data_IF_814753455336
#
_entry.id   IF_814753455336
#
_cell.length_a   1.000
_cell.length_b   1.000
_cell.length_c   1.000
_cell.angle_alpha   90.00
_cell.angle_beta   90.00
_cell.angle_gamma   90.00
#
_symmetry.space_group_name_H-M   'P 1'
#
loop_
_entity.id
_entity.type
_entity.pdbx_description
1 polymer ?
#
# COMPACT_ATOMS: atom_id res chain seq x y z
N UNK A 1 11.75 3.92 2.60
CA UNK A 1 11.30 3.54 0.53
C UNK A 1 10.59 4.49 0.58
N UNK A 2 11.59 4.66 -0.64
CA UNK A 2 10.77 6.32 -1.67
C UNK A 2 10.12 5.83 -2.58
N UNK A 3 10.34 4.63 -3.60
CA UNK A 3 9.41 4.11 -4.41
C UNK A 3 9.54 3.10 -4.54
N UNK A 4 8.42 2.28 -5.57
CA UNK A 4 8.51 0.75 -5.86
C UNK A 4 7.88 0.52 -7.49
N UNK A 5 8.80 -0.07 -7.88
CA UNK A 5 8.07 -0.22 -9.43
C UNK A 5 8.25 -1.72 -9.76
N UNK A 6 7.51 -2.70 -10.78
CA UNK A 6 7.41 -3.81 -11.69
C UNK A 6 8.00 -4.01 -12.41
N UNK A 7 8.90 -5.13 -12.62
CA UNK A 7 9.54 -5.91 -13.28
C UNK A 7 9.20 -6.82 -13.78
N UNK A 8 8.38 -6.66 -14.69
CA UNK A 8 7.36 -8.26 -14.65
C UNK A 8 7.12 -8.31 -13.46
N UNK A 9 7.19 -10.12 -13.18
CA UNK A 9 6.17 -10.51 -11.89
C UNK A 9 7.31 -10.09 -10.72
N UNK A 10 8.30 -9.53 -10.48
CA UNK A 10 9.20 -8.63 -9.80
C UNK A 10 8.83 -7.30 -9.06
N UNK A 11 8.53 -7.52 -7.64
CA UNK A 11 9.05 -5.96 -6.97
C UNK A 11 10.27 -5.38 -6.79
N UNK A 12 10.51 -3.92 -7.39
CA UNK A 12 12.24 -3.53 -6.62
C UNK A 12 11.12 -2.67 -6.29
N UNK A 13 11.89 -2.65 -4.77
CA UNK A 13 11.75 -1.73 -3.88
C UNK A 13 13.02 -0.24 -3.49
N UNK A 14 12.34 0.58 -4.13
CA UNK A 14 13.74 1.73 -3.66
C UNK A 14 13.91 2.49 -2.50
N UNK A 15 15.08 2.16 -1.55
CA UNK A 15 14.93 2.56 0.12
C UNK A 15 16.35 3.41 -0.21
N UNK A 16 16.08 5.25 0.46
CA UNK A 16 17.44 6.01 0.36
C UNK A 16 17.89 5.70 2.06
N UNK A 17 18.90 5.20 1.89
CA UNK A 17 20.19 5.37 3.05
C UNK A 17 20.76 6.63 3.39
N UNK A 18 20.17 7.33 4.42
CA UNK A 18 20.49 8.59 4.88
C UNK A 18 21.35 8.82 5.73
N UNK A 19 22.75 7.36 5.96
CA UNK A 19 23.93 7.50 6.57
C UNK A 19 25.28 7.31 5.28
N UNK A 20 24.30 6.88 4.17
CA UNK A 20 25.33 6.37 3.49
C UNK A 20 25.28 6.96 1.69
N UNK A 21 23.76 8.18 1.86
CA UNK A 21 23.74 9.17 1.11
C UNK A 21 23.26 8.14 -0.64
N UNK A 22 22.76 7.19 -0.09
CA UNK A 22 22.54 5.92 -1.30
C UNK A 22 20.99 5.73 -1.63
N UNK A 23 21.12 5.23 -3.05
CA UNK A 23 19.91 4.20 -3.20
C UNK A 23 20.40 3.22 -3.12
N UNK A 24 19.18 2.36 -2.23
CA UNK A 24 19.57 0.46 -2.33
C UNK A 24 18.08 0.14 -2.97
N UNK A 25 18.63 -1.06 -3.62
CA UNK A 25 17.27 -1.94 -4.27
C UNK A 25 17.14 -3.19 -3.31
N UNK A 26 15.60 -2.97 -3.25
CA UNK A 26 15.31 -4.72 -2.44
C UNK A 26 14.42 -5.39 -3.92
N UNK A 27 14.53 -6.80 -4.45
CA UNK A 27 13.69 -7.48 -4.96
C UNK A 27 12.65 -8.72 -4.39
N UNK A 28 11.68 -9.07 -4.90
CA UNK A 28 10.57 -9.67 -4.22
C UNK A 28 10.19 -10.28 -5.56
N UNK A 29 10.98 -11.88 -5.58
CA UNK A 29 10.01 -12.51 -6.85
C UNK A 29 9.35 -13.53 -6.60
N UNK A 30 8.80 -13.58 -5.65
CA UNK A 30 7.89 -14.58 -4.79
C UNK A 30 6.47 -14.12 -4.85
N UNK A 31 6.23 -12.71 -4.71
CA UNK A 31 5.00 -12.11 -4.21
C UNK A 31 3.98 -12.65 -6.06
N UNK A 32 3.09 -12.91 -5.84
CA UNK A 32 2.49 -12.94 -7.18
C UNK A 32 0.92 -11.92 -6.77
N UNK A 33 0.45 -11.33 -8.06
CA UNK A 33 -0.55 -10.74 -8.46
C UNK A 33 -1.81 -11.21 -8.29
N UNK A 34 -2.80 -10.51 -7.53
CA UNK A 34 -4.29 -10.96 -7.46
C UNK A 34 -5.46 -10.44 -7.20
N UNK A 35 -6.24 -11.06 -7.42
CA UNK A 35 -7.77 -10.31 -7.18
C UNK A 35 -9.16 -11.39 -6.50
N UNK A 36 -9.96 -10.89 -6.26
CA UNK A 36 -10.70 -12.15 -5.99
C UNK A 36 -12.47 -12.06 -6.72
N UNK A 37 -12.67 -13.50 -6.81
CA UNK A 37 -14.09 -13.32 -7.70
C UNK A 37 -15.14 -14.12 -6.62
N UNK A 38 -16.48 -14.43 -6.83
CA UNK A 38 -17.25 -14.97 -6.09
C UNK A 38 -16.66 -16.41 -5.88
N UNK A 39 -17.47 -16.85 -4.48
CA UNK A 39 -17.11 -18.02 -4.23
C UNK A 39 -18.63 -18.81 -3.73
N UNK A 40 -18.69 -20.14 -4.26
CA UNK A 40 -17.93 -20.95 -5.28
C UNK A 40 -17.57 -20.11 -6.54
N UNK A 41 -16.90 -20.91 -8.09
CA UNK A 41 -16.79 -20.20 -8.52
C UNK A 41 -17.92 -20.83 -9.79
N UNK A 42 -18.15 -20.34 -10.91
CA UNK A 42 -19.21 -20.24 -11.80
C UNK A 42 -18.56 -21.46 -12.65
N UNK A 43 -19.05 -21.99 -13.88
CA UNK A 43 -18.89 -22.79 -14.81
C UNK A 43 -18.11 -21.72 -15.36
N UNK A 44 -18.58 -20.72 -15.78
CA UNK A 44 -18.07 -20.11 -16.43
C UNK A 44 -16.91 -19.72 -16.35
N UNK A 45 -16.61 -19.07 -15.08
CA UNK A 45 -15.52 -18.64 -14.49
C UNK A 45 -14.20 -19.47 -14.53
N UNK A 46 -14.59 -20.45 -13.91
CA UNK A 46 -13.79 -21.48 -14.14
C UNK A 46 -12.97 -22.02 -15.74
N UNK A 47 -14.05 -21.78 -16.50
CA UNK A 47 -12.90 -21.66 -18.20
C UNK A 47 -12.43 -20.90 -18.08
N UNK A 48 -12.77 -19.51 -17.80
CA UNK A 48 -11.67 -18.71 -17.55
C UNK A 48 -10.28 -18.83 -17.03
N UNK A 49 -10.69 -18.90 -15.88
CA UNK A 49 -9.36 -19.40 -14.72
C UNK A 49 -8.11 -20.27 -15.47
N UNK A 50 -8.99 -21.65 -16.03
CA UNK A 50 -8.39 -22.27 -16.88
C UNK A 50 -7.56 -22.37 -17.71
N UNK A 51 -8.09 -21.25 -18.42
CA UNK A 51 -7.45 -20.52 -19.94
C UNK A 51 -6.60 -19.79 -19.70
N UNK A 52 -6.19 -19.26 -18.28
CA UNK A 52 -5.19 -18.43 -18.09
C UNK A 52 -4.19 -18.57 -16.70
N UNK A 53 -4.30 -20.24 -16.50
CA UNK A 53 -3.49 -20.81 -16.02
C UNK A 53 -3.80 -20.62 -14.22
N UNK A 54 -4.37 -19.69 -13.72
CA UNK A 54 -4.48 -19.05 -12.71
C UNK A 54 -4.44 -20.08 -11.48
N UNK A 55 -3.99 -19.62 -10.27
CA UNK A 55 -4.08 -20.40 -9.07
C UNK A 55 -4.65 -20.10 -8.39
N UNK A 56 -5.72 -21.35 -8.10
CA UNK A 56 -6.96 -20.77 -6.83
C UNK A 56 -6.92 -21.07 -5.72
N UNK A 57 -7.38 -19.72 -4.70
CA UNK A 57 -7.24 -20.63 -3.46
C UNK A 57 -8.07 -19.54 -2.98
N UNK A 58 -9.03 -20.12 -1.23
CA UNK A 58 -10.09 -20.03 -0.69
C UNK A 58 -9.51 -18.58 0.13
N UNK A 59 -10.41 -17.53 0.12
CA UNK A 59 -9.67 -16.51 1.45
C UNK A 59 -11.13 -15.88 2.14
N UNK A 60 -11.20 -15.38 2.93
CA UNK A 60 -12.12 -14.94 3.85
C UNK A 60 -11.69 -13.53 4.05
N UNK A 61 -12.55 -12.72 3.97
CA UNK A 61 -12.40 -11.30 3.82
C UNK A 61 -13.89 -10.69 4.79
N UNK A 62 -13.59 -9.54 5.36
CA UNK A 62 -15.22 -8.81 6.04
C UNK A 62 -15.49 -7.71 5.08
N UNK A 63 -16.91 -8.27 4.93
CA UNK A 63 -17.41 -7.13 4.28
C UNK A 63 -17.64 -5.66 5.04
N UNK A 64 -17.12 -5.11 4.12
CA UNK A 64 -17.37 -3.51 4.19
C UNK A 64 -18.42 -2.80 4.89
N UNK A 65 -19.99 -3.47 4.32
CA UNK A 65 -20.56 -2.62 4.42
C UNK A 65 -21.67 -3.28 6.00
N UNK A 66 -21.41 -5.05 5.39
CA UNK A 66 -22.13 -5.87 6.53
C UNK A 66 -21.39 -5.99 7.71
N UNK A 67 -20.27 -5.64 7.83
CA UNK A 67 -19.24 -6.66 9.04
C UNK A 67 -18.80 -7.86 8.89
N UNK A 68 -19.76 -8.65 8.20
CA UNK A 68 -19.82 -9.99 8.18
C UNK A 68 -18.62 -10.26 7.16
N UNK A 69 -18.35 -11.64 7.80
CA UNK A 69 -17.17 -12.07 7.35
C UNK A 69 -17.90 -13.10 5.66
N UNK A 70 -16.98 -12.42 4.80
CA UNK A 70 -17.45 -13.30 3.11
C UNK A 70 -16.05 -14.00 2.69
N UNK A 71 -16.71 -14.93 2.42
CA UNK A 71 -15.73 -16.33 1.30
C UNK A 71 -15.33 -15.92 -0.08
N UNK A 72 -14.79 -16.01 -0.55
CA UNK A 72 -13.66 -15.57 -1.69
C UNK A 72 -12.81 -16.76 -2.40
N UNK A 73 -12.87 -16.65 -4.10
CA UNK A 73 -12.39 -17.10 -4.67
C UNK A 73 -11.19 -16.22 -4.69
N UNK A 74 -10.16 -16.33 -4.71
CA UNK A 74 -8.39 -15.66 -4.76
C UNK A 74 -7.69 -16.64 -5.67
N UNK A 75 -7.48 -15.55 -7.09
CA UNK A 75 -7.34 -15.74 -8.09
C UNK A 75 -5.92 -15.02 -8.15
N UNK A 76 -4.53 -15.99 -8.43
CA UNK A 76 -2.91 -15.65 -8.35
C UNK A 76 -2.57 -15.71 -9.93
N UNK A 77 -1.73 -14.84 -10.08
CA UNK A 77 -1.08 -15.14 -10.97
C UNK A 77 -0.10 -15.04 -11.42
N UNK A 78 1.11 -15.39 -12.36
CA UNK A 78 2.49 -16.00 -12.32
C UNK A 78 3.20 -14.38 -13.19
N UNK A 79 2.02 -14.00 -13.57
CA UNK A 79 2.34 -12.33 -14.24
C UNK A 79 0.94 -11.15 -14.05
N UNK A 80 1.41 -10.13 -13.70
CA UNK A 80 0.71 -8.89 -13.56
C UNK A 80 -0.14 -8.59 -15.08
N UNK A 81 0.06 -9.13 -16.15
CA UNK A 81 -0.41 -8.59 -17.34
C UNK A 81 -1.95 -9.09 -17.52
N UNK A 82 -1.59 -10.91 -16.70
CA UNK A 82 -3.11 -11.82 -16.50
C UNK A 82 -4.09 -11.19 -16.13
N UNK A 83 -3.79 -10.28 -14.51
CA UNK A 83 -4.66 -10.16 -13.97
C UNK A 83 -5.73 -8.97 -15.00
N UNK A 84 -5.56 -8.55 -15.80
CA UNK A 84 -5.89 -7.23 -16.63
C UNK A 84 -6.72 -8.12 -17.79
N UNK A 85 -6.58 -9.29 -17.98
CA UNK A 85 -7.06 -9.97 -19.04
C UNK A 85 -8.15 -11.09 -18.56
N UNK A 86 -7.86 -11.09 -17.36
CA UNK A 86 -8.97 -12.24 -16.30
C UNK A 86 -9.98 -11.32 -15.76
N UNK A 87 -9.54 -10.06 -15.70
CA UNK A 87 -10.52 -9.01 -15.35
C UNK A 87 -11.74 -8.80 -16.17
N UNK A 88 -11.50 -8.93 -17.17
CA UNK A 88 -11.91 -8.87 -18.09
C UNK A 88 -13.18 -9.50 -18.78
N UNK A 89 -12.90 -10.27 -18.39
CA UNK A 89 -13.55 -11.98 -18.62
C UNK A 89 -14.71 -12.43 -17.54
N UNK A 90 -14.32 -12.09 -16.15
CA UNK A 90 -15.20 -11.96 -14.79
C UNK A 90 -15.96 -11.38 -14.45
N UNK A 91 -17.10 -11.95 -14.24
CA UNK A 91 -18.63 -10.77 -14.00
C UNK A 91 -18.14 -10.06 -12.80
N UNK A 92 -17.72 -10.80 -11.67
CA UNK A 92 -17.82 -10.54 -10.79
C UNK A 92 -16.31 -10.64 -9.88
N UNK A 93 -15.70 -9.48 -9.36
CA UNK A 93 -14.36 -9.05 -9.34
C UNK A 93 -14.49 -7.98 -8.30
N UNK A 94 -13.47 -8.59 -7.18
CA UNK A 94 -12.95 -7.58 -6.55
C UNK A 94 -11.26 -7.37 -6.29
N UNK A 95 -11.05 -6.32 -5.91
CA UNK A 95 -9.21 -5.99 -6.09
C UNK A 95 -8.93 -5.57 -7.41
N UNK A 96 -9.53 -5.99 -8.72
CA UNK A 96 -8.95 -6.29 -9.86
C UNK A 96 -8.23 -4.85 -10.40
N UNK A 97 -8.46 -3.46 -9.31
CA UNK A 97 -7.88 -2.21 -10.01
C UNK A 97 -7.00 -1.86 -8.67
N UNK A 98 -6.54 -2.77 -7.92
CA UNK A 98 -5.69 -2.33 -7.09
C UNK A 98 -4.16 -2.88 -7.97
N UNK A 99 -3.31 -1.42 -8.22
CA UNK A 99 -2.32 -1.81 -8.72
C UNK A 99 -1.18 -2.16 -8.26
N UNK A 100 -0.65 -3.34 -8.70
CA UNK A 100 0.39 -4.75 -8.50
C UNK A 100 1.30 -4.01 -7.52
N UNK A 101 1.79 -3.17 -7.41
CA UNK A 101 3.56 -2.60 -6.27
C UNK A 101 2.34 -1.96 -4.95
N UNK A 102 1.00 -1.72 -5.42
CA UNK A 102 0.36 -1.13 -3.76
C UNK A 102 0.42 -2.67 -3.42
N UNK A 103 -0.67 -3.26 -4.22
CA UNK A 103 -0.50 -4.64 -3.66
C UNK A 103 0.15 -5.31 -2.90
N UNK A 104 1.07 -5.09 -3.25
CA UNK A 104 2.69 -5.67 -2.73
C UNK A 104 3.26 -5.20 -1.17
N UNK A 105 2.89 -3.71 -1.39
CA UNK A 105 3.23 -2.33 -0.57
C UNK A 105 1.92 -2.61 0.85
N UNK A 106 0.56 -2.76 0.49
CA UNK A 106 -0.33 -3.16 1.42
C UNK A 106 -0.24 -4.32 2.43
N UNK A 107 0.04 -5.25 1.40
CA UNK A 107 0.06 -6.81 2.20
C UNK A 107 1.52 -7.26 2.68
N UNK A 108 2.40 -6.25 2.69
CA UNK A 108 3.61 -6.13 3.50
C UNK A 108 3.48 -5.37 4.37
N UNK A 109 2.79 -4.32 4.28
CA UNK A 109 2.46 -3.35 5.66
C UNK A 109 3.30 -2.56 5.65
N UNK A 110 3.80 -2.40 4.23
CA UNK A 110 5.01 -1.32 4.00
C UNK A 110 4.33 0.29 3.81
N UNK A 111 4.95 1.47 4.15
CA UNK A 111 4.62 2.75 3.98
C UNK A 111 5.68 3.18 3.10
N UNK A 112 5.65 4.35 1.99
CA UNK A 112 6.73 4.68 1.39
C UNK A 112 6.56 6.10 2.77
N UNK A 113 7.61 6.43 2.30
CA UNK A 113 8.50 7.81 2.93
C UNK A 113 8.44 7.34 4.42
N UNK A 114 8.67 5.93 5.09
CA UNK A 114 8.52 5.98 6.27
C UNK A 114 9.81 5.03 6.49
N UNK A 115 11.04 5.24 7.43
CA UNK A 115 11.89 4.71 7.96
C UNK A 115 12.16 3.39 8.23
N UNK A 116 13.20 2.51 7.87
CA UNK A 116 13.33 1.27 8.12
C UNK A 116 14.75 0.43 8.52
N UNK A 117 14.80 -0.61 8.99
CA UNK A 117 15.28 -1.47 8.89
C UNK A 117 16.03 -2.21 7.99
N UNK A 118 16.95 -2.71 7.77
CA UNK A 118 16.77 -3.96 6.74
C UNK A 118 17.46 -5.15 7.74
N UNK A 119 16.83 -5.84 7.70
CA UNK A 119 17.35 -7.27 8.76
C UNK A 119 16.91 -8.19 7.51
N UNK A 120 17.84 -9.40 6.95
CA UNK A 120 18.10 -10.54 6.18
C UNK A 120 17.60 -9.78 5.10
N UNK A 121 17.75 -8.91 4.29
CA UNK A 121 17.47 -8.04 3.17
C UNK A 121 16.21 -7.50 2.80
N UNK A 122 14.97 -7.89 4.28
CA UNK A 122 14.00 -7.25 4.18
C UNK A 122 13.94 -5.96 5.39
N UNK A 123 13.04 -5.28 4.18
CA UNK A 123 12.62 -4.29 5.20
C UNK A 123 11.38 -3.97 6.27
N UNK A 124 12.37 -3.65 7.56
CA UNK A 124 10.72 -3.89 9.09
C UNK A 124 10.92 -2.04 9.46
N UNK A 125 10.01 -1.96 9.39
CA UNK A 125 9.56 -0.73 10.27
C UNK A 125 9.87 -0.21 11.60
N UNK A 126 10.87 1.01 11.03
CA UNK A 126 11.40 1.36 12.70
C UNK A 126 10.99 2.47 13.24
N UNK A 127 9.42 3.13 12.81
CA UNK A 127 9.12 4.60 13.58
C UNK A 127 8.39 4.17 14.35
N UNK A 128 9.04 4.53 15.47
CA UNK A 128 8.45 4.78 16.88
C UNK A 128 7.92 6.39 17.33
N UNK A 129 7.48 6.31 17.99
CA UNK A 129 6.71 7.56 18.39
C UNK A 129 7.37 8.06 20.04
N UNK A 130 8.06 8.73 20.24
CA UNK A 130 9.10 9.20 21.58
C UNK A 130 7.77 9.88 22.37
N UNK A 131 8.36 9.23 23.99
CA UNK A 131 6.98 9.95 25.22
C UNK A 131 6.85 11.12 24.94
N UNK A 132 7.24 11.86 24.53
CA UNK A 132 6.86 13.30 24.99
C UNK A 132 5.93 13.32 23.47
N UNK A 133 6.15 13.29 21.91
CA UNK A 133 4.82 13.12 21.39
C UNK A 133 3.77 12.48 21.73
N UNK A 134 4.00 11.30 21.86
CA UNK A 134 2.95 10.11 22.49
C UNK A 134 1.86 10.85 23.57
N UNK A 135 2.88 11.52 24.32
CA UNK A 135 1.40 12.26 25.40
C UNK A 135 1.00 13.25 24.88
N UNK A 136 1.24 14.02 23.58
CA UNK A 136 0.85 15.24 23.17
C UNK A 136 -0.30 14.98 22.39
N UNK A 137 0.05 13.46 21.48
CA UNK A 137 -1.34 12.58 20.81
C UNK A 137 -2.00 12.47 22.10
N UNK A 138 -1.96 11.50 22.90
CA UNK A 138 -3.18 11.59 23.97
C UNK A 138 -3.83 12.82 24.40
N UNK A 139 -3.36 13.70 24.76
CA UNK A 139 -3.78 14.73 25.07
C UNK A 139 -4.71 15.35 24.16
N UNK A 140 -4.54 15.09 22.99
CA UNK A 140 -5.21 16.06 21.95
C UNK A 140 -6.36 15.12 21.38
N UNK A 141 -6.33 13.48 21.15
CA UNK A 141 -7.06 12.55 20.71
C UNK A 141 -7.69 11.66 21.46
N UNK A 142 -7.48 11.39 23.25
CA UNK A 142 -7.66 10.59 23.89
C UNK A 142 -9.47 10.78 23.73
N UNK A 143 -9.84 11.73 23.47
CA UNK A 143 -11.35 11.50 23.60
C UNK A 143 -11.88 11.03 22.15
N UNK A 144 -11.44 11.24 21.41
CA UNK A 144 -11.81 10.05 19.95
C UNK A 144 -11.25 8.75 19.87
N UNK A 145 -10.70 8.01 21.10
CA UNK A 145 -10.68 6.57 21.00
C UNK A 145 -12.01 5.97 21.48
N UNK A 146 -12.99 6.47 22.26
CA UNK A 146 -13.75 6.48 23.32
C UNK A 146 -14.91 6.61 22.04
N UNK A 147 -15.32 7.59 21.53
CA UNK A 147 -16.55 7.85 20.46
C UNK A 147 -15.94 7.06 19.40
N UNK A 148 -14.91 6.99 18.50
CA UNK A 148 -14.36 6.43 17.44
C UNK A 148 -12.97 5.28 17.50
N UNK A 149 -12.88 4.75 18.19
CA UNK A 149 -11.76 3.44 18.33
C UNK A 149 -10.95 3.24 16.74
N UNK A 150 -11.59 3.35 15.47
CA UNK A 150 -11.32 3.03 14.15
C UNK A 150 -10.40 4.39 13.57
N UNK A 151 -10.90 5.39 13.77
CA UNK A 151 -10.25 7.02 13.70
C UNK A 151 -9.83 7.15 14.77
N UNK A 152 -9.87 6.64 15.78
CA UNK A 152 -8.30 6.96 16.90
C UNK A 152 -7.13 6.48 16.35
N UNK A 153 -7.45 4.86 15.82
CA UNK A 153 -6.28 4.25 15.43
C UNK A 153 -5.69 4.69 14.04
N UNK A 154 -6.19 5.30 13.12
CA UNK A 154 -6.10 5.66 11.95
C UNK A 154 -5.61 7.23 12.09
N UNK A 155 -5.83 8.04 13.06
CA UNK A 155 -5.22 9.48 13.73
C UNK A 155 -3.63 8.80 14.25
N UNK A 156 -3.87 7.75 15.59
CA UNK A 156 -2.32 7.33 15.72
C UNK A 156 -1.51 6.86 14.60
N UNK A 157 -1.74 5.73 13.67
CA UNK A 157 -0.66 5.73 12.54
C UNK A 157 -0.41 6.79 11.68
N UNK A 158 -0.87 7.45 11.52
CA UNK A 158 -0.49 8.59 10.59
C UNK A 158 0.57 9.67 11.49
N UNK A 159 0.44 10.27 12.31
CA UNK A 159 0.68 11.01 13.90
C UNK A 159 1.90 10.62 13.78
N UNK A 160 1.67 9.16 14.19
CA UNK A 160 3.28 8.16 13.99
C UNK A 160 4.16 8.69 12.86
N UNK A 161 4.00 7.96 11.74
CA UNK A 161 4.43 8.35 10.46
C UNK A 161 4.71 9.79 10.00
N UNK A 162 3.91 11.17 9.98
CA UNK A 162 4.45 12.28 9.96
C UNK A 162 5.21 12.93 10.86
N UNK A 163 5.65 11.68 12.22
CA UNK A 163 6.64 12.84 13.14
C UNK A 163 7.82 12.23 12.74
N UNK A 164 7.76 11.71 12.10
CA UNK A 164 9.34 10.68 11.50
C UNK A 164 10.15 11.59 10.83
N UNK A 165 11.84 11.68 11.03
CA UNK A 165 12.54 13.13 10.18
C UNK A 165 12.02 12.82 8.37
N UNK A 166 12.13 13.91 7.86
CA UNK A 166 12.18 13.77 6.36
C UNK A 166 13.85 13.75 6.07
N UNK A 167 14.59 12.61 5.83
CA UNK A 167 15.62 12.44 5.05
C UNK A 167 15.89 13.77 4.10
N UNK A 168 17.04 14.15 3.71
CA UNK A 168 17.61 15.17 2.64
C UNK A 168 18.04 14.12 1.46
N UNK A 169 16.70 14.29 0.17
CA UNK A 169 17.36 12.86 -0.40
C UNK A 169 17.67 13.71 -1.64
N UNK A 170 18.63 13.41 -2.20
CA UNK A 170 19.28 14.04 -4.01
C UNK A 170 17.98 14.04 -4.70
N UNK A 171 17.24 15.08 -5.10
CA UNK A 171 16.48 15.21 -6.07
C UNK A 171 16.78 14.91 -7.56
N UNK A 172 17.82 14.99 -7.56
CA UNK A 172 18.34 14.57 -9.04
C UNK A 172 18.04 13.38 -9.40
N UNK A 173 18.43 11.94 -8.40
CA UNK A 173 18.15 10.91 -8.25
C UNK A 173 17.22 10.41 -8.89
N UNK A 174 16.09 11.34 -8.13
CA UNK A 174 14.84 10.79 -8.52
C UNK A 174 14.09 11.61 -9.85
N UNK A 175 15.00 12.12 -10.68
CA UNK A 175 14.30 12.79 -11.60
C UNK A 175 13.95 13.98 -11.25
N UNK A 176 14.12 15.24 -10.13
CA UNK A 176 13.21 16.34 -9.73
C UNK A 176 14.24 17.41 -10.06
N UNK A 177 14.11 18.15 -10.23
CA UNK A 177 14.49 19.75 -10.64
C UNK A 177 15.70 20.03 -8.65
N UNK A 178 16.65 20.77 -9.52
CA UNK A 178 17.29 20.52 -7.59
C UNK A 178 16.71 22.14 -7.02
N UNK A 179 16.09 22.74 -7.86
CA UNK A 179 14.88 23.90 -7.18
C UNK A 179 14.15 23.71 -7.07
N UNK A 180 13.63 22.70 -6.24
CA UNK A 180 12.42 22.19 -5.34
C UNK A 180 12.55 22.70 -3.60
N UNK A 181 11.63 23.63 -3.43
CA UNK A 181 11.87 24.33 -2.19
C UNK A 181 11.80 23.62 -1.27
N UNK A 182 12.14 23.35 -0.28
CA UNK A 182 12.14 22.24 0.80
C UNK A 182 10.98 22.25 1.51
N UNK A 183 9.99 22.84 1.50
CA UNK A 183 8.48 23.19 1.95
C UNK A 183 7.63 22.05 1.30
N UNK A 184 7.88 21.87 -0.26
CA UNK A 184 7.24 21.15 -1.19
C UNK A 184 8.20 19.46 -0.91
N UNK A 185 9.19 19.13 -0.93
CA UNK A 185 9.67 18.08 -0.04
C UNK A 185 9.24 17.61 0.88
N UNK A 186 9.54 18.35 1.93
CA UNK A 186 8.22 17.95 3.36
C UNK A 186 7.00 17.77 3.28
N UNK A 187 6.16 18.28 2.31
CA UNK A 187 4.78 17.87 1.88
C UNK A 187 4.62 16.46 1.70
N UNK A 188 5.30 16.56 0.27
CA UNK A 188 5.47 15.01 -0.93
C UNK A 188 5.81 14.36 0.55
N UNK A 189 6.88 14.27 1.35
CA UNK A 189 7.17 13.48 2.16
C UNK A 189 6.16 12.67 3.22
N UNK A 190 5.24 14.16 3.49
CA UNK A 190 3.98 13.85 4.22
C UNK A 190 2.45 13.04 3.89
N UNK A 191 2.42 13.64 2.57
CA UNK A 191 1.66 12.95 1.75
C UNK A 191 2.15 11.15 1.13
N UNK A 192 3.20 11.33 0.66
CA UNK A 192 3.67 9.80 0.53
C UNK A 192 3.39 8.62 1.76
N UNK A 193 3.26 9.13 2.96
CA UNK A 193 2.96 8.60 4.34
C UNK A 193 1.92 8.61 4.17
N UNK A 194 0.96 9.45 4.15
CA UNK A 194 -0.61 9.65 4.60
C UNK A 194 -1.48 8.36 3.59
N UNK A 195 -1.15 8.72 2.06
CA UNK A 195 -1.72 8.34 1.00
C UNK A 195 -0.83 6.80 0.12
N UNK A 196 0.16 6.11 1.16
CA UNK A 196 0.92 5.13 0.97
C UNK A 196 1.30 5.42 -0.31
N UNK A 197 1.66 6.46 -0.98
CA UNK A 197 1.85 6.40 -2.49
C UNK A 197 3.47 6.72 -2.64
N UNK A 198 4.28 6.23 -3.54
CA UNK A 198 5.39 7.01 -4.00
C UNK A 198 5.92 7.86 -4.11
N UNK A 199 7.14 8.30 -3.66
CA UNK A 199 6.97 9.70 -3.01
C UNK A 199 7.22 10.59 -4.43
N UNK A 200 7.56 10.08 -5.91
CA UNK A 200 7.32 11.00 -6.76
C UNK A 200 6.01 11.18 -7.28
N UNK A 201 5.27 10.10 -7.19
CA UNK A 201 3.38 10.05 -7.55
C UNK A 201 3.25 10.89 -6.39
N UNK A 202 3.14 11.29 -5.54
CA UNK A 202 3.01 12.42 -4.07
C UNK A 202 3.59 13.82 -4.75
N UNK A 203 4.75 14.03 -5.01
CA UNK A 203 4.78 15.16 -5.61
C UNK A 203 4.19 15.44 -7.19
N UNK A 204 3.43 15.12 -7.90
CA UNK A 204 3.37 15.17 -9.40
C UNK A 204 1.89 15.14 -9.28
N UNK A 205 1.42 13.61 -8.53
CA UNK A 205 0.15 13.75 -8.43
C UNK A 205 -0.65 14.50 -8.12
N UNK A 206 -2.28 15.55 -8.52
CA UNK A 206 -2.38 16.50 -7.80
C UNK A 206 -3.98 16.00 -8.14
N UNK A 207 -4.48 14.92 -8.10
CA UNK A 207 -5.69 14.31 -7.60
C UNK A 207 -5.87 13.78 -6.68
N UNK A 208 -6.76 14.35 -5.77
CA UNK A 208 -7.03 14.28 -4.55
C UNK A 208 -7.62 12.85 -4.53
N UNK A 209 -8.51 12.45 -5.24
CA UNK A 209 -9.33 11.03 -5.24
C UNK A 209 -8.68 9.88 -5.77
N UNK A 210 -6.97 10.16 -6.39
CA UNK A 210 -6.09 9.31 -6.17
C UNK A 210 -5.48 8.52 -5.12
N UNK A 211 -5.03 9.74 -4.10
CA UNK A 211 -5.08 9.87 -2.35
C UNK A 211 -6.04 8.98 -1.45
N UNK A 212 -7.22 9.54 -1.91
CA UNK A 212 -8.38 9.16 -0.99
C UNK A 212 -8.70 7.66 -1.08
N UNK A 213 -8.48 7.14 -2.48
CA UNK A 213 -8.49 5.82 -2.79
C UNK A 213 -7.57 5.03 -2.19
N UNK A 214 -6.04 5.59 -1.98
CA UNK A 214 -5.09 4.77 -1.88
C UNK A 214 -5.02 4.85 -0.48
N UNK A 215 -5.18 5.59 0.62
CA UNK A 215 -5.13 6.00 1.58
C UNK A 215 -6.68 4.48 2.07
N UNK A 216 -7.45 4.64 1.21
CA UNK A 216 -8.86 3.69 1.84
C UNK A 216 -8.51 2.08 1.79
N UNK A 217 -7.88 2.30 0.35
CA UNK A 217 -7.21 1.00 0.07
C UNK A 217 -6.29 -0.05 1.22
N UNK A 218 -5.56 0.79 1.51
CA UNK A 218 -4.21 0.81 2.15
C UNK A 218 -4.98 0.18 3.65
N UNK A 219 -6.13 1.24 4.08
CA UNK A 219 -6.23 1.32 5.59
C UNK A 219 -7.17 -0.29 5.31
N UNK A 220 -8.10 -0.35 4.78
CA UNK A 220 -8.94 -1.55 4.21
C UNK A 220 -7.91 -2.84 4.21
N UNK A 221 -7.02 -2.97 3.31
CA UNK A 221 -6.18 -3.93 3.12
C UNK A 221 -5.30 -4.86 4.43
N UNK A 222 -4.93 -3.93 5.45
CA UNK A 222 -4.51 -4.28 6.96
C UNK A 222 -5.28 -4.38 7.88
N UNK A 223 -6.88 -4.51 7.63
CA UNK A 223 -8.01 -4.99 8.50
C UNK A 223 -8.48 -5.84 7.80
N UNK A 224 -8.03 -6.52 6.81
CA UNK A 224 -8.36 -7.81 5.72
C UNK A 224 -9.95 -7.19 5.46
N UNK A 225 -10.56 -6.59 5.11
CA UNK A 225 -11.62 -5.94 5.07
C UNK A 225 -11.67 -5.82 3.32
N UNK A 226 -13.04 -6.39 3.05
CA UNK A 226 -12.68 -6.59 1.04
C UNK A 226 -13.01 -5.41 0.40
N UNK A 227 -12.24 -4.68 -0.66
CA UNK A 227 -12.36 -3.21 -0.68
C UNK A 227 -13.40 -3.50 -1.34
N UNK A 228 -14.45 -2.75 -1.63
CA UNK A 228 -15.96 -2.87 -2.28
C UNK A 228 -15.57 -2.74 -3.57
N UNK A 229 -16.71 -3.33 -4.70
CA UNK A 229 -16.20 -3.07 -6.40
C UNK A 229 -16.99 -1.58 -6.69
N UNK A 230 -16.61 -0.88 -7.61
CA UNK A 230 -16.76 -0.24 -8.63
C UNK A 230 -18.11 -0.40 -8.76
#
# INVERSE_FOLDING_TARGET
>A
MIDARPEKSVIHLVLYDSSTEKLRNIRDEMYKPYFFTGYPLSEEDEKVVQSLNARISVAEKTDLFTGEPRKLTRLEFDDPQFLLAAAKRLKQRWEDRVPYVLSYVYDRGLVFGAPYSLEEGNPKPVYTLGEDLRRRFQQKFSHIKEADPEKYELLEHWFILCSQPVPDVPLMDLGLDQNVNYEKIYLAFLLSRVANLPLLTAFTNRQVSTWVRSILHGYLRRKNILIPRS
#
